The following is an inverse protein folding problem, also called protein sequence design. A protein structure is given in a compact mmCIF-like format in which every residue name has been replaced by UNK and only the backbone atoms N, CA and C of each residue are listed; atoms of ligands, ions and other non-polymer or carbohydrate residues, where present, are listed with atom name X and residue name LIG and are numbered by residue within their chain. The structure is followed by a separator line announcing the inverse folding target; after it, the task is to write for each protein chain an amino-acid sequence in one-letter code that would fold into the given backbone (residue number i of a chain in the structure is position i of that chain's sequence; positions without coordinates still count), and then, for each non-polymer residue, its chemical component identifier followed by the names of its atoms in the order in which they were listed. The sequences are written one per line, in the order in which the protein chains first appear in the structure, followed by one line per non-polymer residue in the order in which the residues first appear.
data_IF_161350103085
#
_entry.id   IF_161350103085
#
_cell.length_a   1.000
_cell.length_b   1.000
_cell.length_c   1.000
_cell.angle_alpha   90.00
_cell.angle_beta   90.00
_cell.angle_gamma   90.00
#
_symmetry.space_group_name_H-M   'P 1'
#
loop_
_entity.id
_entity.type
_entity.pdbx_description
1 polymer ?
#
# COMPACT_ATOMS: atom_id res chain seq x y z
N UNK A 1 3.38 -0.94 -16.34
CA UNK A 1 3.85 -1.50 -15.69
C UNK A 1 5.54 -1.98 -15.53
N UNK A 2 5.55 -2.10 -16.81
CA UNK A 2 7.46 -3.00 -17.16
C UNK A 2 8.31 -2.53 -16.36
N UNK A 3 8.71 -1.08 -16.68
CA UNK A 3 9.57 0.07 -16.23
C UNK A 3 9.45 0.19 -14.88
N UNK A 4 8.56 0.04 -14.21
CA UNK A 4 8.18 -0.13 -12.49
C UNK A 4 8.86 -1.43 -11.99
N UNK A 5 8.32 -2.34 -12.81
CA UNK A 5 9.14 -4.35 -12.19
C UNK A 5 10.63 -4.11 -12.55
N UNK A 6 10.92 -3.66 -13.68
CA UNK A 6 12.59 -3.44 -13.48
C UNK A 6 13.11 -2.80 -12.83
N UNK A 7 12.47 -1.35 -12.61
CA UNK A 7 13.18 -0.45 -11.42
C UNK A 7 12.93 -1.05 -9.86
N UNK A 8 11.51 -2.12 -9.74
CA UNK A 8 11.66 -2.74 -8.47
C UNK A 8 12.67 -3.76 -8.52
N UNK A 9 13.34 -4.61 -9.25
CA UNK A 9 14.11 -5.62 -9.53
C UNK A 9 15.78 -4.76 -8.71
N UNK A 10 16.01 -3.80 -9.92
CA UNK A 10 17.09 -3.10 -8.98
C UNK A 10 17.14 -2.63 -7.72
N UNK A 11 15.89 -2.42 -6.92
CA UNK A 11 15.69 -1.58 -6.03
C UNK A 11 16.02 -2.58 -4.69
N UNK A 12 15.26 -3.82 -5.46
CA UNK A 12 15.74 -5.31 -4.65
C UNK A 12 16.74 -6.58 -4.56
N UNK A 13 17.92 -5.76 -5.69
CA UNK A 13 19.10 -6.26 -6.07
C UNK A 13 20.07 -5.29 -4.93
N UNK A 14 19.61 -4.17 -5.18
CA UNK A 14 20.58 -3.27 -3.81
C UNK A 14 20.10 -3.30 -2.76
N UNK A 15 18.96 -3.65 -2.19
CA UNK A 15 18.80 -3.74 -0.83
C UNK A 15 17.90 -1.93 -0.86
N UNK A 16 17.53 -1.20 -1.90
CA UNK A 16 17.17 -0.18 -1.39
C UNK A 16 15.84 -0.15 -1.31
N UNK A 17 15.25 -0.59 0.16
CA UNK A 17 13.78 -0.77 0.55
C UNK A 17 13.21 0.73 0.59
N UNK A 18 13.88 1.76 0.44
CA UNK A 18 12.71 3.15 0.64
C UNK A 18 12.39 3.25 -0.40
N UNK A 19 13.00 3.11 -1.96
CA UNK A 19 12.62 3.23 -3.16
C UNK A 19 11.61 1.81 -3.63
N UNK A 20 11.77 0.82 -3.01
CA UNK A 20 11.12 -0.31 -3.40
C UNK A 20 9.48 -0.13 -2.60
N UNK A 21 9.54 0.94 -1.99
CA UNK A 21 7.64 1.51 -1.48
C UNK A 21 7.29 2.14 -2.23
N UNK A 22 8.06 3.38 -3.22
CA UNK A 22 7.06 4.05 -3.95
C UNK A 22 7.35 3.38 -5.55
N UNK A 23 8.02 2.21 -5.60
CA UNK A 23 7.77 1.92 -6.93
C UNK A 23 6.51 0.85 -6.40
N UNK A 24 6.46 -0.17 -5.49
CA UNK A 24 4.84 -0.75 -5.11
C UNK A 24 3.98 0.13 -5.27
N UNK A 25 3.90 1.70 -4.79
CA UNK A 25 2.71 2.28 -4.70
C UNK A 25 2.39 2.81 -6.13
N UNK A 26 3.33 3.11 -7.46
CA UNK A 26 3.04 2.86 -8.56
C UNK A 26 2.39 1.58 -9.44
N UNK A 27 3.18 0.61 -9.17
CA UNK A 27 2.67 -0.74 -9.79
C UNK A 27 1.46 -0.97 -8.96
N UNK A 28 0.78 -1.06 -7.85
CA UNK A 28 -0.70 -0.61 -7.19
C UNK A 28 -1.81 0.12 -7.79
N UNK A 29 -1.31 1.44 -7.81
CA UNK A 29 -2.07 2.35 -9.53
C UNK A 29 -1.76 1.70 -10.93
N UNK A 30 -1.54 1.33 -11.03
CA UNK A 30 -1.38 0.40 -12.62
C UNK A 30 -2.40 -0.67 -12.14
N UNK A 31 -2.38 -1.50 -11.22
CA UNK A 31 -2.82 -2.76 -11.02
C UNK A 31 -4.13 -2.45 -11.31
N UNK A 32 -4.84 -1.49 -10.54
CA UNK A 32 -5.84 -0.73 -9.93
C UNK A 32 -6.28 -0.18 -11.29
N UNK A 33 -5.93 0.37 -12.16
CA UNK A 33 -6.33 0.96 -13.39
C UNK A 33 -6.17 0.07 -14.16
N UNK A 34 -6.00 -1.39 -14.25
CA UNK A 34 -5.77 -2.33 -15.05
C UNK A 34 -7.17 -2.96 -14.96
N UNK A 35 -7.83 -2.99 -13.53
CA UNK A 35 -8.67 -4.08 -12.87
C UNK A 35 -8.85 -5.41 -11.95
N UNK A 36 -6.85 -5.10 -12.07
CA UNK A 36 -6.50 -6.16 -11.04
C UNK A 36 -6.37 -6.00 -9.16
N UNK A 37 -7.62 -5.91 -8.66
CA UNK A 37 -7.42 -5.37 -7.09
C UNK A 37 -6.96 -6.22 -6.32
N UNK A 38 -7.11 -7.60 -6.70
CA UNK A 38 -5.55 -8.42 -6.04
C UNK A 38 -4.77 -7.32 -5.96
N UNK A 39 -3.86 -8.01 -6.78
CA UNK A 39 -2.59 -7.44 -7.12
C UNK A 39 -2.75 -5.90 -6.77
N UNK A 40 -3.35 -4.39 -6.87
CA UNK A 40 -3.26 -3.34 -6.63
C UNK A 40 -3.19 -3.43 -4.63
N UNK A 41 -4.04 -4.41 -4.43
CA UNK A 41 -4.39 -4.17 -2.76
C UNK A 41 -2.96 -4.76 -2.17
N UNK A 42 -2.06 -5.74 -2.66
CA UNK A 42 -1.16 -6.67 -2.04
C UNK A 42 0.04 -5.35 -2.86
N UNK A 43 0.55 -4.58 -3.45
CA UNK A 43 1.50 -4.04 -4.03
C UNK A 43 0.81 -2.32 -3.19
N UNK A 44 -0.17 -2.04 -2.80
CA UNK A 44 -0.27 -0.86 -1.54
C UNK A 44 0.28 -1.15 -0.21
N UNK A 45 -0.46 -2.32 -0.10
CA UNK A 45 0.25 -2.68 1.41
C UNK A 45 1.67 -2.68 1.90
N UNK A 46 2.37 -3.28 0.72
CA UNK A 46 4.13 -3.73 0.52
C UNK A 46 4.40 -2.14 0.81
N UNK A 47 3.51 -0.99 -0.08
CA UNK A 47 3.90 0.13 0.03
C UNK A 47 4.27 0.45 1.63
N UNK A 48 2.62 0.51 2.25
CA UNK A 48 2.30 1.67 3.28
C UNK A 48 3.60 0.35 4.38
N UNK A 49 3.69 -0.73 4.51
CA UNK A 49 4.63 -1.84 5.24
C UNK A 49 6.00 -1.27 5.46
N UNK A 50 6.66 -1.03 4.26
CA UNK A 50 7.69 -0.67 4.19
C UNK A 50 8.07 1.23 4.26
N UNK A 51 7.24 1.80 4.33
CA UNK A 51 7.06 3.00 4.30
C UNK A 51 7.05 3.33 5.91
N UNK A 52 6.35 2.48 6.56
CA UNK A 52 6.05 2.51 7.81
C UNK A 52 7.69 1.98 8.81
N UNK A 53 8.48 1.15 8.17
CA UNK A 53 9.69 0.65 8.97
C UNK A 53 10.89 1.94 9.04
N UNK A 54 10.51 2.88 8.07
CA UNK A 54 11.32 3.95 7.63
C UNK A 54 11.33 5.50 8.72
N UNK A 55 9.79 4.95 9.72
CA UNK A 55 8.75 5.92 10.34
C UNK A 55 8.55 7.27 9.33
N UNK A 56 8.56 7.43 8.28
CA UNK A 56 8.05 8.62 7.31
C UNK A 56 6.71 8.82 6.93
N UNK A 57 6.26 9.80 7.88
CA UNK A 57 5.15 10.30 8.76
C UNK A 57 4.32 10.54 7.43
N UNK A 58 5.43 11.26 6.16
CA UNK A 58 4.49 11.69 5.27
C UNK A 58 4.07 10.68 3.99
N UNK A 59 5.25 9.74 3.83
CA UNK A 59 4.87 8.65 3.23
C UNK A 59 3.35 7.87 3.35
N UNK A 60 3.85 7.46 5.14
CA UNK A 60 2.47 6.79 5.49
C UNK A 60 0.97 7.76 5.22
N UNK A 61 0.99 8.97 5.39
CA UNK A 61 -0.12 10.15 5.14
C UNK A 61 -0.67 9.56 3.72
N UNK A 62 0.40 9.63 2.59
CA UNK A 62 0.14 9.06 1.28
C UNK A 62 -0.62 7.83 0.91
N UNK A 63 -0.13 6.46 1.75
CA UNK A 63 -0.21 5.36 1.37
C UNK A 63 -1.45 5.05 2.11
N UNK A 64 -1.85 5.35 2.80
CA UNK A 64 -3.21 5.36 4.04
C UNK A 64 -4.38 6.03 3.30
N UNK A 65 -4.07 7.26 2.71
CA UNK A 65 -5.22 8.11 2.17
C UNK A 65 -5.56 7.19 0.77
N UNK A 66 -4.86 6.59 -0.12
CA UNK A 66 -4.72 5.74 -1.40
C UNK A 66 -5.80 4.78 -1.11
N UNK A 67 -5.49 3.84 0.41
CA UNK A 67 -5.57 2.64 0.58
C UNK A 67 -6.91 3.11 1.01
N UNK A 68 -7.41 3.77 1.68
CA UNK A 68 -8.43 4.61 2.31
C UNK A 68 -9.49 4.92 1.56
N UNK A 69 -9.38 5.40 -0.21
CA UNK A 69 -10.04 5.37 -1.29
C UNK A 69 -10.07 4.00 -2.08
N UNK A 70 -9.19 3.83 -1.71
CA UNK A 70 -9.04 1.65 -2.67
C UNK A 70 -10.26 1.18 -1.65
N UNK A 71 -10.15 1.18 -0.61
CA UNK A 71 -11.78 0.37 0.20
C UNK A 71 -13.01 1.00 0.09
N UNK A 72 -12.96 2.37 -0.06
CA UNK A 72 -13.88 2.71 -0.77
C UNK A 72 -14.49 2.57 -1.94
N UNK A 73 -13.97 1.92 -2.73
CA UNK A 73 -14.28 1.91 -4.18
C UNK A 73 -14.62 0.57 -4.40
N UNK A 74 -13.53 -1.05 -3.45
CA UNK A 74 -13.73 -2.05 -3.69
C UNK A 74 -14.58 -2.42 -2.64
N UNK A 75 -14.48 -1.83 -1.16
CA UNK A 75 -15.25 -2.65 0.36
C UNK A 75 -14.96 -3.95 0.60
N UNK A 76 -13.27 -3.93 0.29
CA UNK A 76 -12.59 -5.15 0.51
C UNK A 76 -12.16 -5.17 2.05
N UNK A 77 -13.28 -6.07 2.94
CA UNK A 77 -12.78 -5.81 4.34
C UNK A 77 -11.39 -7.23 4.60
N UNK A 78 -10.67 -7.75 4.03
CA UNK A 78 -9.59 -7.83 3.97
C UNK A 78 -8.70 -7.68 4.16
N UNK A 79 -8.56 -6.09 3.41
CA UNK A 79 -7.75 -5.25 3.31
C UNK A 79 -8.01 -4.33 5.26
N UNK A 80 -8.94 -3.85 5.79
CA UNK A 80 -8.79 -3.53 6.84
C UNK A 80 -8.36 -4.73 8.13
N UNK A 81 -8.44 -6.12 7.90
CA UNK A 81 -7.52 -7.33 8.47
C UNK A 81 -5.93 -6.64 7.96
N UNK A 82 -5.53 -6.72 6.93
CA UNK A 82 -4.25 -6.47 6.92
C UNK A 82 -3.35 -5.43 7.53
N UNK A 83 -4.26 -4.07 7.16
CA UNK A 83 -4.12 -3.03 7.95
C UNK A 83 -4.09 -3.09 9.54
N UNK A 84 -4.57 -4.03 10.38
CA UNK A 84 -4.87 -4.21 11.66
C UNK A 84 -3.32 -4.97 12.17
N UNK A 85 -3.28 -6.33 10.87
CA UNK A 85 -2.17 -6.67 11.30
C UNK A 85 -1.37 -6.08 11.56
N UNK A 86 -0.45 -4.99 10.26
CA UNK A 86 0.06 -3.79 10.11
C UNK A 86 1.03 -3.22 11.37
N UNK A 87 -0.46 -2.75 11.81
CA UNK A 87 -0.41 -1.65 13.09
C UNK A 87 -0.40 -2.23 13.96
N UNK A 88 -1.32 -3.63 14.47
CA UNK A 88 -1.04 -4.26 15.65
C UNK A 88 -2.61 -3.77 16.52
N UNK A 89 -3.25 -2.80 15.32
CA UNK A 89 -4.58 -2.42 16.08
C UNK A 89 -5.56 -3.66 15.81
N UNK A 90 -7.17 -3.03 16.55
CA UNK A 90 -8.56 -3.43 16.00
C UNK A 90 -8.64 -3.26 14.51
N UNK A 91 -9.44 -4.56 13.71
CA UNK A 91 -10.49 -4.08 12.92
C UNK A 91 -11.18 -2.55 12.53
N UNK A 92 -12.15 -2.55 13.47
CA UNK A 92 -12.77 -1.82 13.78
C UNK A 92 -12.07 -0.16 14.50
N UNK A 93 -10.87 -0.30 14.44
CA UNK A 93 -9.95 0.92 14.38
C UNK A 93 -9.66 1.32 13.97
N UNK A 94 -9.16 0.38 12.42
CA UNK A 94 -8.59 0.61 10.99
C UNK A 94 -9.99 0.96 10.23
N UNK A 95 -11.40 0.46 10.89
CA UNK A 95 -12.21 1.11 9.91
C UNK A 95 -12.36 2.23 9.80
N UNK A 96 -12.68 2.74 11.16
CA UNK A 96 -12.91 4.23 12.24
C UNK A 96 -11.93 4.93 11.02
N UNK A 97 -10.78 4.91 11.37
CA UNK A 97 -9.53 5.95 10.42
C UNK A 97 -9.59 6.33 9.22
N UNK A 98 -9.97 5.21 8.47
CA UNK A 98 -10.55 4.95 7.10
C UNK A 98 -11.53 5.82 6.25
N UNK A 99 -12.66 5.70 7.33
CA UNK A 99 -13.59 6.03 6.73
C UNK A 99 -13.90 7.72 7.25
N UNK A 100 -12.84 8.21 8.12
CA UNK A 100 -12.60 9.85 8.55
C UNK A 100 -11.70 10.43 7.81
N UNK A 101 -10.84 9.26 6.42
CA UNK A 101 -10.11 10.23 6.12
C UNK A 101 -10.47 10.50 4.41
#
# INVERSE_FOLDING_TARGET
RENYRQALAIYVEFGDRYNQAGTYFHLGKVAEALGEMEEAKANYLLDLQITAEFNDRHGLGISLRNLGRFYQDTKDDSLLEALAGIFGVGVEEVRQAIEST
#
